data_IF_718470604370
#
_entry.id   IF_718470604370
#
_cell.length_a   1.000
_cell.length_b   1.000
_cell.length_c   1.000
_cell.angle_alpha   90.00
_cell.angle_beta   90.00
_cell.angle_gamma   90.00
#
_symmetry.space_group_name_H-M   'P 1'
#
loop_
_entity.id
_entity.type
_entity.pdbx_description
1 polymer ?
#
# COMPACT_ATOMS: atom_id res chain seq x y z
N UNK A 1 -20.55 17.03 -38.63
CA UNK A 1 -19.66 16.78 -38.27
C UNK A 1 -19.51 17.56 -36.79
N UNK A 2 -19.91 18.78 -36.92
CA UNK A 2 -20.02 19.82 -35.99
C UNK A 2 -21.00 19.56 -34.26
N UNK A 3 -21.91 18.45 -34.58
CA UNK A 3 -22.07 18.26 -33.60
C UNK A 3 -22.15 17.31 -32.69
N UNK A 4 -21.02 16.46 -33.35
CA UNK A 4 -20.11 15.00 -32.56
C UNK A 4 -18.71 15.60 -31.96
N UNK A 5 -18.64 16.79 -32.71
CA UNK A 5 -16.75 17.06 -31.67
C UNK A 5 -17.14 17.62 -30.87
N UNK A 6 -18.46 18.79 -30.24
CA UNK A 6 -19.14 18.93 -29.64
C UNK A 6 -19.10 18.22 -28.30
N UNK A 7 -20.11 17.36 -28.54
CA UNK A 7 -20.49 16.67 -27.21
C UNK A 7 -18.96 15.77 -26.38
N UNK A 8 -17.93 15.40 -27.96
CA UNK A 8 -17.00 14.73 -27.62
C UNK A 8 -16.49 15.63 -26.45
N UNK A 9 -15.90 17.29 -26.70
CA UNK A 9 -15.08 18.25 -25.74
C UNK A 9 -16.36 18.23 -24.36
N UNK A 10 -17.62 18.23 -24.51
CA UNK A 10 -18.56 18.35 -23.06
C UNK A 10 -18.32 17.04 -21.90
N UNK A 11 -18.22 15.58 -23.26
CA UNK A 11 -17.61 14.37 -21.73
C UNK A 11 -16.53 14.89 -21.90
N UNK A 12 -15.42 14.98 -22.23
CA UNK A 12 -14.21 14.86 -21.65
C UNK A 12 -14.05 16.16 -20.85
N UNK A 13 -14.81 17.04 -20.96
CA UNK A 13 -14.37 18.25 -19.51
C UNK A 13 -14.87 18.08 -18.20
N UNK A 14 -16.24 17.34 -18.56
CA UNK A 14 -17.25 16.59 -17.63
C UNK A 14 -16.11 15.40 -16.75
N UNK A 15 -15.86 14.55 -17.41
CA UNK A 15 -14.84 13.93 -16.73
C UNK A 15 -13.73 14.45 -16.05
N UNK A 16 -13.28 15.64 -16.75
CA UNK A 16 -11.83 15.94 -15.75
C UNK A 16 -12.13 16.33 -14.86
N UNK A 17 -13.43 17.03 -14.75
CA UNK A 17 -13.38 18.02 -13.66
C UNK A 17 -14.07 16.68 -12.71
N UNK A 18 -14.80 15.60 -12.78
CA UNK A 18 -14.76 14.64 -11.81
C UNK A 18 -13.71 14.00 -11.23
N UNK A 19 -12.76 13.69 -12.29
CA UNK A 19 -11.31 13.46 -11.62
C UNK A 19 -10.62 14.27 -10.52
N UNK A 20 -10.92 15.97 -10.84
CA UNK A 20 -10.20 16.89 -9.93
C UNK A 20 -11.11 16.46 -8.86
N UNK A 21 -12.17 16.84 -8.31
CA UNK A 21 -13.21 16.71 -7.64
C UNK A 21 -13.08 15.28 -6.70
N UNK A 22 -12.54 14.10 -7.17
CA UNK A 22 -11.99 12.89 -6.72
C UNK A 22 -10.70 12.84 -5.79
N UNK A 23 -9.60 13.84 -6.93
CA UNK A 23 -8.13 13.70 -6.20
C UNK A 23 -8.44 14.61 -4.68
N UNK A 24 -9.48 16.02 -5.04
CA UNK A 24 -9.32 16.84 -3.95
C UNK A 24 -10.34 16.25 -2.79
N UNK A 25 -11.05 15.33 -2.72
CA UNK A 25 -12.03 14.60 -1.39
C UNK A 25 -11.24 13.61 -1.10
N UNK A 26 -10.43 13.09 -1.84
CA UNK A 26 -9.69 11.51 -1.54
C UNK A 26 -8.49 11.46 -1.39
N UNK A 27 -8.17 11.93 -2.21
CA UNK A 27 -6.42 12.09 -2.22
C UNK A 27 -5.39 12.89 -1.03
N UNK A 28 -4.39 12.87 -0.72
CA UNK A 28 -3.42 13.30 0.15
C UNK A 28 -2.34 13.75 -0.28
N UNK A 29 -1.95 14.65 0.19
CA UNK A 29 -0.77 15.15 -0.61
C UNK A 29 0.37 15.79 0.75
N UNK A 30 1.25 14.81 0.71
CA UNK A 30 2.34 15.01 2.07
C UNK A 30 3.82 14.73 1.64
N UNK A 31 4.36 15.52 2.33
CA UNK A 31 5.92 15.19 3.10
C UNK A 31 6.47 14.50 4.48
N UNK A 32 7.11 13.61 4.46
CA UNK A 32 7.41 13.52 5.96
C UNK A 32 8.86 13.02 6.02
N UNK A 33 9.27 12.74 7.12
CA UNK A 33 10.85 11.95 7.58
C UNK A 33 9.96 11.11 8.84
N UNK A 34 10.88 10.61 8.88
CA UNK A 34 10.96 9.17 9.95
C UNK A 34 12.47 9.18 10.72
N UNK A 35 12.03 9.25 11.73
CA UNK A 35 13.00 8.47 13.02
C UNK A 35 12.72 7.49 14.12
N UNK A 36 13.56 6.84 13.68
CA UNK A 36 13.59 4.94 14.21
C UNK A 36 13.29 4.73 15.60
N UNK A 37 12.36 4.20 16.12
CA UNK A 37 12.34 4.15 17.99
C UNK A 37 13.08 3.38 18.10
N UNK A 38 14.66 3.01 17.70
CA UNK A 38 15.26 1.58 18.14
C UNK A 38 16.46 2.46 17.59
N UNK A 39 17.99 1.63 18.57
CA UNK A 39 19.14 2.14 18.44
C UNK A 39 19.93 0.79 18.32
N UNK A 40 21.54 1.32 17.84
CA UNK A 40 22.61 0.02 17.81
C UNK A 40 23.24 0.34 19.13
N UNK A 41 22.90 -1.13 19.87
CA UNK A 41 24.24 -0.88 21.52
C UNK A 41 25.25 -1.44 20.85
N UNK A 42 26.35 -1.62 22.21
CA UNK A 42 27.58 -1.65 21.84
C UNK A 42 27.66 -3.23 21.02
N UNK A 43 27.06 -3.75 21.50
CA UNK A 43 27.39 -5.69 20.81
C UNK A 43 26.85 -5.39 18.93
N UNK A 44 26.28 -4.19 18.51
CA UNK A 44 26.16 -4.41 17.25
C UNK A 44 24.43 -4.66 17.22
N UNK A 45 23.82 -4.86 17.89
CA UNK A 45 22.26 -5.11 17.86
C UNK A 45 21.22 -3.92 17.93
N UNK A 46 20.34 -4.28 17.35
CA UNK A 46 19.05 -3.26 17.26
C UNK A 46 18.29 -3.38 18.80
N UNK A 47 18.09 -2.62 19.72
CA UNK A 47 17.54 -2.52 20.53
C UNK A 47 16.36 -1.14 20.68
N UNK A 48 15.19 -1.68 21.61
CA UNK A 48 14.56 0.11 21.59
C UNK A 48 14.70 0.91 22.02
N UNK A 49 14.96 2.53 22.16
CA UNK A 49 14.55 3.32 23.25
C UNK A 49 13.48 2.98 23.59
N UNK A 50 14.59 3.52 25.23
CA UNK A 50 13.82 3.83 26.34
C UNK A 50 12.79 4.83 26.17
N UNK A 51 11.58 5.16 27.27
CA UNK A 51 11.06 5.95 27.39
C UNK A 51 11.25 7.32 27.62
N UNK A 52 12.87 7.46 28.52
CA UNK A 52 13.36 9.01 28.32
C UNK A 52 14.26 9.51 26.86
N UNK A 53 14.59 8.45 26.13
CA UNK A 53 14.88 8.41 24.82
C UNK A 53 14.00 8.88 23.83
N UNK A 54 12.91 8.45 24.05
CA UNK A 54 11.55 8.54 23.24
C UNK A 54 11.24 9.86 23.27
N UNK A 55 11.02 10.35 24.79
CA UNK A 55 10.78 11.93 24.91
C UNK A 55 11.46 12.47 24.86
N UNK A 56 13.04 12.45 24.61
CA UNK A 56 14.19 13.51 24.44
C UNK A 56 14.04 13.86 22.41
N UNK A 57 13.38 12.64 21.52
CA UNK A 57 13.23 12.30 20.20
C UNK A 57 12.40 12.84 20.11
N UNK A 58 11.01 12.80 20.84
CA UNK A 58 10.14 13.98 20.65
C UNK A 58 9.93 15.11 20.72
N UNK A 59 10.66 15.94 21.75
CA UNK A 59 10.96 16.98 22.12
C UNK A 59 11.92 17.55 20.65
N UNK A 60 12.64 16.81 19.91
CA UNK A 60 13.75 17.25 18.87
C UNK A 60 12.79 17.50 17.97
N UNK A 61 11.76 16.64 17.82
CA UNK A 61 11.08 16.41 16.35
C UNK A 61 10.06 17.68 16.93
N UNK A 62 9.14 17.76 17.82
CA UNK A 62 8.63 18.79 17.90
C UNK A 62 9.35 20.35 17.94
N UNK A 63 10.60 20.37 17.97
CA UNK A 63 11.12 21.71 17.39
C UNK A 63 11.24 21.80 16.18
N UNK A 64 11.70 20.77 15.35
CA UNK A 64 11.73 20.48 13.41
C UNK A 64 10.01 20.74 13.35
N UNK A 65 9.42 20.74 13.49
CA UNK A 65 7.68 20.73 13.36
C UNK A 65 7.58 22.23 13.79
N UNK A 66 7.63 23.30 14.96
CA UNK A 66 7.70 24.44 15.13
C UNK A 66 8.39 25.29 13.85
N UNK A 67 10.26 25.08 13.21
CA UNK A 67 10.59 25.55 12.64
C UNK A 67 9.74 25.50 10.86
N UNK A 68 9.08 24.24 10.78
CA UNK A 68 8.92 24.10 10.01
C UNK A 68 7.14 25.11 9.57
N UNK A 69 6.31 25.11 10.56
CA UNK A 69 5.13 25.65 10.87
C UNK A 69 5.33 27.03 10.83
N UNK A 70 6.80 28.19 10.81
CA UNK A 70 6.68 28.52 10.94
C UNK A 70 7.98 29.15 10.01
N UNK A 71 7.58 28.64 8.77
CA UNK A 71 8.31 28.72 7.64
C UNK A 71 10.20 29.03 7.73
N UNK A 72 10.68 28.62 8.98
CA UNK A 72 11.93 28.95 9.06
C UNK A 72 12.72 27.99 8.72
N UNK A 73 12.06 26.75 7.79
CA UNK A 73 12.92 25.34 7.89
C UNK A 73 11.78 24.28 7.09
N UNK A 74 12.35 23.91 5.63
CA UNK A 74 11.53 22.73 4.85
C UNK A 74 11.29 21.59 5.79
N UNK A 75 10.85 21.16 5.20
CA UNK A 75 10.59 19.42 5.74
C UNK A 75 11.75 18.17 5.30
N UNK A 76 11.95 18.79 4.01
CA UNK A 76 13.66 18.24 3.57
C UNK A 76 14.86 18.76 4.28
N UNK A 77 14.70 20.00 4.83
CA UNK A 77 15.88 20.35 5.24
C UNK A 77 16.42 19.84 6.83
N UNK A 78 14.84 19.45 7.37
CA UNK A 78 14.65 19.41 8.88
C UNK A 78 15.16 17.82 8.55
N UNK A 79 14.56 16.73 7.68
CA UNK A 79 15.26 15.57 7.93
C UNK A 79 16.90 15.64 7.55
N UNK A 80 17.46 16.47 6.67
CA UNK A 80 18.96 16.42 6.54
C UNK A 80 19.78 16.67 8.00
N UNK A 81 19.08 17.98 8.40
CA UNK A 81 20.10 18.69 9.61
C UNK A 81 19.43 17.23 10.44
N UNK A 82 18.57 16.21 11.21
CA UNK A 82 18.70 15.21 11.74
C UNK A 82 19.27 14.10 11.60
N UNK A 83 19.56 14.30 9.92
CA UNK A 83 20.03 13.27 9.48
C UNK A 83 21.48 13.03 9.74
N UNK A 84 22.32 14.11 9.65
CA UNK A 84 23.67 14.68 10.11
C UNK A 84 23.57 14.61 11.79
N UNK A 85 22.83 14.53 12.24
CA UNK A 85 22.90 15.00 14.11
C UNK A 85 22.92 13.21 14.42
N UNK A 86 22.21 12.69 13.56
CA UNK A 86 22.15 10.75 13.81
C UNK A 86 23.21 10.43 13.20
N UNK A 87 24.01 10.61 12.44
CA UNK A 87 25.01 10.19 11.61
C UNK A 87 24.72 9.41 10.88
N UNK A 88 23.07 8.81 10.17
CA UNK A 88 22.46 7.99 9.22
C UNK A 88 21.89 8.65 8.03
N UNK A 89 21.24 8.49 7.12
CA UNK A 89 20.47 8.88 5.49
C UNK A 89 19.60 9.75 5.98
N UNK A 90 19.31 10.42 5.14
CA UNK A 90 17.71 11.09 5.02
C UNK A 90 16.95 10.07 4.82
N UNK A 91 15.50 10.58 5.37
CA UNK A 91 14.56 9.48 5.59
C UNK A 91 13.29 10.42 5.08
N UNK A 92 13.80 11.63 4.44
CA UNK A 92 12.62 12.32 3.85
C UNK A 92 12.00 11.72 2.52
N UNK A 93 10.28 11.88 2.33
CA UNK A 93 9.70 11.45 1.41
C UNK A 93 8.70 12.67 1.40
N UNK A 94 8.03 12.19 -0.16
CA UNK A 94 6.48 12.44 -0.43
C UNK A 94 6.06 11.82 -0.99
N UNK A 95 4.70 12.32 -1.44
CA UNK A 95 3.70 11.55 -1.76
C UNK A 95 2.50 11.73 -2.23
N UNK A 96 1.37 11.50 -3.20
CA UNK A 96 -0.13 11.98 -2.94
C UNK A 96 -0.35 10.37 -3.41
N UNK A 97 -1.32 10.14 -2.38
CA UNK A 97 -1.96 8.82 -2.05
C UNK A 97 -3.05 8.94 -1.97
N UNK A 98 -4.18 8.00 -2.21
CA UNK A 98 -5.48 7.59 -1.72
C UNK A 98 -5.23 6.80 -0.39
N UNK A 99 -5.92 6.73 0.61
CA UNK A 99 -5.89 5.53 1.59
C UNK A 99 -5.57 4.25 1.31
N UNK A 100 -6.12 3.73 0.06
CA UNK A 100 -5.90 2.56 -0.13
C UNK A 100 -4.53 2.92 -0.69
N UNK A 101 -3.94 3.46 -1.61
CA UNK A 101 -2.72 3.64 -2.27
C UNK A 101 -1.20 3.97 -0.22
N UNK A 102 -1.77 4.51 -0.01
CA UNK A 102 -0.76 4.48 1.22
C UNK A 102 -0.96 3.10 2.43
N UNK A 103 -1.85 2.27 2.46
CA UNK A 103 -1.70 1.32 3.04
C UNK A 103 -1.32 0.13 2.38
N UNK A 104 -1.30 0.06 0.98
CA UNK A 104 -0.60 -0.50 -0.20
C UNK A 104 0.94 -0.38 -0.63
N UNK A 105 1.42 0.89 0.05
CA UNK A 105 2.59 1.36 0.40
C UNK A 105 2.94 1.15 1.68
N UNK A 106 2.41 -0.10 2.58
CA UNK A 106 2.36 -0.25 3.97
C UNK A 106 3.09 1.16 4.82
N UNK A 107 2.41 1.85 4.67
CA UNK A 107 2.35 2.95 5.57
C UNK A 107 1.63 2.55 6.87
N UNK A 108 2.28 3.19 8.13
CA UNK A 108 1.80 2.65 9.44
C UNK A 108 0.72 3.45 9.60
N UNK A 109 -0.81 2.54 10.51
CA UNK A 109 -1.93 3.07 10.35
C UNK A 109 -1.60 4.56 11.28
N UNK A 110 -0.81 4.64 11.82
CA UNK A 110 -0.71 6.13 12.69
C UNK A 110 -0.78 6.91 12.10
N UNK A 111 0.29 6.83 10.61
CA UNK A 111 0.55 7.76 9.93
C UNK A 111 -0.76 8.14 8.59
N UNK A 112 -1.76 6.99 8.47
CA UNK A 112 -2.88 7.18 7.80
C UNK A 112 -3.79 7.73 8.66
N UNK A 113 -4.22 7.81 9.66
CA UNK A 113 -4.97 8.03 10.81
C UNK A 113 -4.42 9.87 10.60
N UNK A 114 -3.57 10.40 11.48
CA UNK A 114 -3.14 11.30 10.98
C UNK A 114 -3.43 12.11 10.08
N UNK A 115 -2.58 12.09 9.04
CA UNK A 115 -2.83 12.72 7.46
C UNK A 115 -4.03 13.02 7.63
N UNK A 116 -5.39 12.26 7.51
CA UNK A 116 -6.70 12.12 7.36
C UNK A 116 -7.35 13.42 8.57
N UNK A 117 -6.94 13.34 9.81
CA UNK A 117 -7.14 14.42 10.93
C UNK A 117 -6.55 15.64 10.37
N UNK A 118 -5.56 15.84 10.19
CA UNK A 118 -4.82 17.29 9.81
C UNK A 118 -5.64 18.20 8.32
N UNK A 119 -5.28 19.14 8.72
CA UNK A 119 -5.97 20.15 7.44
C UNK A 119 -4.73 20.50 6.93
N UNK A 120 -5.02 20.83 5.77
CA UNK A 120 -3.69 20.99 4.57
C UNK A 120 -2.69 22.37 5.38
N UNK A 121 -2.06 22.36 5.26
CA UNK A 121 -0.49 22.75 5.89
C UNK A 121 -0.13 22.40 7.37
N UNK A 122 -0.96 21.70 7.77
CA UNK A 122 -0.59 21.35 9.28
C UNK A 122 0.67 20.50 9.22
N UNK A 123 1.30 20.40 10.04
CA UNK A 123 2.57 19.97 10.50
C UNK A 123 2.37 18.84 11.71
N UNK A 124 2.44 17.59 11.72
CA UNK A 124 2.62 16.87 12.84
C UNK A 124 3.86 16.09 13.45
N UNK A 125 3.74 15.53 14.78
CA UNK A 125 4.93 14.51 14.79
C UNK A 125 4.40 13.39 15.48
N UNK A 126 4.08 12.59 14.62
CA UNK A 126 2.95 10.82 15.10
C UNK A 126 4.06 10.03 15.49
N UNK A 127 3.33 9.16 16.51
CA UNK A 127 4.28 8.47 16.96
C UNK A 127 3.70 6.72 16.48
N UNK A 128 4.42 6.19 15.21
CA UNK A 128 4.13 4.66 15.58
C UNK A 128 4.44 3.63 15.60
N UNK A 129 4.48 2.44 15.34
CA UNK A 129 5.34 1.04 16.35
C UNK A 129 6.93 1.09 16.29
N UNK A 130 7.43 1.43 15.18
CA UNK A 130 8.11 1.66 14.47
C UNK A 130 9.40 3.16 14.68
N UNK A 131 8.85 4.15 14.28
CA UNK A 131 9.33 5.67 14.12
C UNK A 131 8.28 5.85 14.28
N UNK A 132 8.87 7.58 15.22
CA UNK A 132 8.81 8.55 14.91
C UNK A 132 8.58 9.40 13.85
N UNK A 133 7.48 10.18 13.55
CA UNK A 133 7.25 10.61 11.88
C UNK A 133 6.83 12.14 11.92
N UNK A 134 7.82 13.32 11.28
CA UNK A 134 7.00 14.42 11.02
C UNK A 134 6.55 14.30 10.06
N UNK A 135 5.59 14.87 10.19
CA UNK A 135 4.36 14.33 8.72
C UNK A 135 3.82 16.00 8.53
N UNK A 136 3.81 16.92 7.35
CA UNK A 136 3.66 17.84 6.71
C UNK A 136 2.01 17.16 6.06
N UNK A 137 0.86 17.72 5.89
CA UNK A 137 -0.05 17.61 4.98
C UNK A 137 0.34 18.76 4.12
N UNK A 138 -0.06 18.61 2.59
CA UNK A 138 0.34 19.53 1.55
C UNK A 138 -1.11 19.81 1.48
N UNK A 139 -1.15 21.01 0.35
CA UNK A 139 -2.47 21.33 -0.37
C UNK A 139 -2.20 21.01 -1.60
N UNK A 140 -3.55 19.96 -2.07
CA UNK A 140 -3.51 19.15 -2.90
C UNK A 140 -3.71 19.70 -4.12
N UNK A 141 -4.42 20.85 -3.84
CA UNK A 141 -4.55 22.00 -5.25
C UNK A 141 -3.31 22.14 -6.06
N UNK A 142 -2.35 22.07 -5.33
CA UNK A 142 -0.85 22.61 -5.80
C UNK A 142 -0.14 21.40 -6.81
N UNK A 143 -0.74 20.07 -6.43
CA UNK A 143 0.19 18.85 -7.39
C UNK A 143 -0.91 18.69 -7.73
N UNK A 144 -2.41 18.74 -7.85
CA UNK A 144 -3.12 17.44 -8.38
C UNK A 144 -3.15 17.74 -10.22
N UNK A 145 -2.83 19.03 -11.01
CA UNK A 145 -2.14 18.41 -11.78
C UNK A 145 -1.16 17.59 -12.33
N UNK A 146 -0.21 17.26 -11.11
CA UNK A 146 0.91 16.04 -11.31
C UNK A 146 0.17 15.04 -11.50
N UNK A 147 -0.84 15.03 -10.83
CA UNK A 147 -1.25 13.01 -10.98
C UNK A 147 -1.97 12.97 -12.24
N UNK A 148 -2.61 14.17 -13.11
CA UNK A 148 -3.24 13.76 -14.10
C UNK A 148 -2.31 14.23 -15.35
N UNK A 149 -1.17 14.80 -15.23
CA UNK A 149 -0.22 14.63 -16.64
C UNK A 149 -0.08 13.44 -16.44
N UNK A 150 0.01 12.31 -15.95
CA UNK A 150 0.57 10.88 -15.94
C UNK A 150 -0.87 10.07 -16.79
N UNK A 151 -0.39 9.44 -17.97
CA UNK A 151 -1.49 8.80 -18.64
C UNK A 151 -1.90 7.53 -17.52
N UNK A 152 -1.15 6.40 -16.95
CA UNK A 152 -1.53 5.61 -16.03
C UNK A 152 -2.06 6.16 -14.82
N UNK A 153 -1.69 7.35 -14.45
CA UNK A 153 -2.23 7.75 -13.17
C UNK A 153 -3.96 8.23 -13.33
N UNK A 154 -4.23 8.84 -14.46
CA UNK A 154 -5.70 9.13 -15.46
C UNK A 154 -6.22 8.24 -15.85
N UNK A 155 -5.11 6.83 -15.67
CA UNK A 155 -6.28 5.72 -16.41
C UNK A 155 -6.33 5.09 -14.97
N UNK A 156 -6.19 5.19 -13.77
CA UNK A 156 -6.26 4.43 -12.60
C UNK A 156 -7.64 5.33 -12.04
N UNK A 157 -7.84 6.60 -11.85
CA UNK A 157 -8.60 7.47 -11.49
C UNK A 157 -10.04 7.23 -12.12
N UNK A 158 -9.85 6.92 -13.57
CA UNK A 158 -10.73 6.72 -14.47
C UNK A 158 -11.37 5.28 -13.96
N UNK A 159 -10.47 4.37 -13.80
CA UNK A 159 -11.30 2.73 -12.96
C UNK A 159 -11.79 3.29 -11.63
N UNK A 160 -11.15 3.76 -10.86
CA UNK A 160 -11.58 3.83 -9.69
C UNK A 160 -13.48 4.83 -9.73
N UNK A 161 -13.17 6.06 -10.40
CA UNK A 161 -14.44 6.60 -10.67
C UNK A 161 -15.45 5.62 -11.17
N UNK A 162 -15.05 5.26 -12.89
CA UNK A 162 -16.14 4.27 -13.42
C UNK A 162 -16.43 2.86 -13.63
N UNK A 163 -15.51 2.15 -12.09
CA UNK A 163 -15.56 0.36 -11.66
C UNK A 163 -16.72 0.26 -11.48
N UNK A 164 -17.57 0.69 -10.97
CA UNK A 164 -19.12 0.39 -10.45
C UNK A 164 -19.85 0.67 -11.71
N UNK A 165 -20.15 1.32 -12.33
CA UNK A 165 -20.60 1.90 -13.70
C UNK A 165 -20.27 0.84 -14.49
N UNK A 166 -18.83 0.60 -14.91
CA UNK A 166 -18.57 -0.54 -15.64
C UNK A 166 -19.13 -1.81 -15.61
N UNK A 167 -18.68 -2.35 -14.53
CA UNK A 167 -19.18 -3.62 -13.41
C UNK A 167 -21.00 -3.42 -13.94
N UNK A 168 -21.77 -2.68 -13.34
CA UNK A 168 -23.26 -2.81 -13.57
C UNK A 168 -23.40 -2.76 -15.01
N UNK A 169 -23.07 -2.10 -15.95
CA UNK A 169 -22.95 -2.49 -17.56
C UNK A 169 -22.64 -3.70 -18.13
N UNK A 170 -21.32 -4.27 -17.84
CA UNK A 170 -21.17 -5.70 -18.15
C UNK A 170 -21.50 -6.80 -17.40
N UNK A 171 -22.99 -6.02 -16.32
CA UNK A 171 -23.40 -7.38 -15.94
C UNK A 171 -24.94 -7.38 -16.18
N UNK A 172 -25.20 -5.99 -16.53
CA UNK A 172 -26.71 -5.91 -17.49
C UNK A 172 -26.41 -6.61 -19.31
N UNK A 173 -25.59 -6.21 -19.79
CA UNK A 173 -24.70 -6.72 -20.86
C UNK A 173 -24.87 -8.43 -20.86
N UNK A 174 -24.22 -9.28 -19.95
CA UNK A 174 -24.25 -10.32 -19.55
C UNK A 174 -25.67 -10.88 -19.26
N UNK A 175 -26.63 -10.64 -18.61
CA UNK A 175 -27.93 -10.72 -18.15
C UNK A 175 -28.74 -10.40 -19.63
N UNK A 176 -28.45 -9.59 -20.33
CA UNK A 176 -29.39 -9.64 -21.80
C UNK A 176 -28.68 -10.08 -22.99
N UNK A 177 -27.61 -11.34 -22.77
CA UNK A 177 -27.23 -12.07 -23.92
C UNK A 177 -27.67 -12.87 -24.18
N UNK A 178 -28.95 -13.21 -24.73
CA UNK A 178 -29.69 -14.72 -25.43
C UNK A 178 -28.79 -15.54 -25.71
N UNK A 179 -27.90 -15.30 -26.27
CA UNK A 179 -26.51 -16.30 -26.98
C UNK A 179 -26.30 -17.36 -25.65
N UNK A 180 -26.88 -17.03 -24.33
CA UNK A 180 -26.12 -17.93 -23.20
C UNK A 180 -26.95 -19.22 -23.20
N UNK A 181 -26.56 -20.41 -23.54
CA UNK A 181 -26.85 -21.76 -23.31
C UNK A 181 -26.44 -22.23 -21.84
N UNK A 182 -27.18 -22.11 -20.58
CA UNK A 182 -26.79 -22.90 -19.54
C UNK A 182 -26.31 -24.03 -19.48
N UNK A 183 -26.08 -24.81 -19.21
CA UNK A 183 -25.62 -25.78 -18.87
C UNK A 183 -26.07 -26.53 -17.54
N UNK A 184 -27.72 -26.81 -17.47
CA UNK A 184 -27.69 -26.77 -16.21
C UNK A 184 -27.39 -27.79 -15.06
N UNK A 185 -27.09 -29.29 -16.05
CA UNK A 185 -26.45 -30.31 -15.52
C UNK A 185 -25.16 -30.20 -14.59
N UNK A 186 -24.19 -28.71 -15.40
CA UNK A 186 -22.81 -28.81 -14.97
C UNK A 186 -23.24 -27.77 -13.79
N UNK A 187 -24.06 -26.59 -13.94
CA UNK A 187 -24.63 -25.68 -12.98
C UNK A 187 -24.67 -26.56 -11.73
N UNK A 188 -26.02 -27.36 -11.81
CA UNK A 188 -26.53 -27.97 -10.42
C UNK A 188 -25.44 -28.91 -9.84
N UNK A 189 -24.15 -28.86 -10.45
CA UNK A 189 -23.04 -29.64 -9.83
C UNK A 189 -22.59 -28.79 -8.70
N UNK A 190 -22.66 -27.12 -8.59
CA UNK A 190 -21.51 -26.15 -7.92
C UNK A 190 -22.80 -25.66 -7.11
N UNK A 191 -22.96 -25.94 -6.12
CA UNK A 191 -23.55 -25.47 -5.04
C UNK A 191 -23.03 -23.96 -4.71
N UNK A 192 -24.00 -22.81 -4.76
CA UNK A 192 -23.66 -21.39 -3.92
C UNK A 192 -22.96 -21.68 -2.76
N UNK A 193 -22.97 -22.76 -1.80
CA UNK A 193 -22.53 -22.71 -0.78
C UNK A 193 -20.67 -23.30 -0.79
N UNK A 194 -20.82 -23.66 -1.98
CA UNK A 194 -18.80 -24.45 -2.33
C UNK A 194 -18.31 -23.19 -2.47
N UNK A 195 -19.29 -22.12 -2.65
CA UNK A 195 -18.13 -20.86 -3.06
C UNK A 195 -18.22 -20.21 -1.47
N UNK A 196 -19.37 -19.90 -1.13
CA UNK A 196 -19.51 -18.87 0.23
C UNK A 196 -18.07 -19.08 1.32
N UNK A 197 -17.70 -20.44 1.40
CA UNK A 197 -16.40 -20.63 2.01
C UNK A 197 -15.07 -20.10 1.94
N UNK A 198 -15.11 -19.34 0.52
CA UNK A 198 -13.83 -18.63 0.67
C UNK A 198 -12.94 -17.15 0.96
N UNK A 199 -14.64 -16.63 1.37
CA UNK A 199 -14.26 -15.83 2.17
C UNK A 199 -14.43 -15.36 3.88
N UNK A 200 -14.08 -16.75 4.57
CA UNK A 200 -14.38 -16.83 5.55
C UNK A 200 -12.97 -17.06 6.08
N UNK A 201 -11.91 -17.97 5.08
CA UNK A 201 -10.11 -18.30 5.67
C UNK A 201 -9.39 -17.35 5.64
N UNK A 202 -10.01 -16.10 6.31
CA UNK A 202 -8.98 -15.25 7.06
C UNK A 202 -8.49 -15.18 8.88
N UNK A 203 -9.13 -15.70 9.41
CA UNK A 203 -8.29 -16.61 10.82
C UNK A 203 -8.59 -18.18 11.20
N UNK A 204 -7.54 -18.43 11.23
CA UNK A 204 -7.27 -19.89 11.64
C UNK A 204 -7.05 -20.22 12.77
N UNK A 205 -8.34 -21.63 13.10
CA UNK A 205 -8.77 -21.68 14.42
C UNK A 205 -8.94 -23.53 14.61
N UNK A 206 -7.79 -24.19 14.63
CA UNK A 206 -8.11 -25.21 14.80
C UNK A 206 -8.56 -25.70 15.62
N UNK A 207 -10.00 -27.06 15.29
CA UNK A 207 -10.33 -27.75 16.23
C UNK A 207 -10.50 -28.88 16.29
N UNK A 208 -9.70 -29.99 16.54
CA UNK A 208 -10.23 -31.17 16.75
C UNK A 208 -11.40 -31.31 16.67
N UNK A 209 -12.19 -32.21 16.33
CA UNK A 209 -12.89 -33.36 17.02
C UNK A 209 -12.68 -34.71 15.99
N UNK A 210 -12.93 -35.82 16.46
CA UNK A 210 -12.82 -37.45 16.22
C UNK A 210 -14.04 -37.88 15.83
N UNK A 211 -13.98 -38.89 14.91
CA UNK A 211 -15.04 -40.06 15.18
C UNK A 211 -15.06 -40.57 13.39
N UNK A 212 -14.26 -41.74 13.53
CA UNK A 212 -15.23 -42.96 13.65
C UNK A 212 -15.73 -43.40 12.65
N UNK A 213 -15.18 -44.36 11.89
CA UNK A 213 -15.13 -46.00 11.61
C UNK A 213 -14.93 -46.38 10.25
N UNK A 214 -13.81 -47.20 9.81
CA UNK A 214 -13.77 -48.60 9.29
C UNK A 214 -13.64 -49.04 7.91
N UNK A 215 -12.95 -49.33 7.74
CA UNK A 215 -12.40 -50.69 6.79
C UNK A 215 -11.60 -50.67 5.47
N UNK A 216 -10.58 -51.22 5.75
CA UNK A 216 -10.44 -52.57 4.78
C UNK A 216 -9.74 -52.01 3.23
N UNK A 217 -8.40 -52.18 3.66
CA UNK A 217 -7.45 -53.58 2.88
C UNK A 217 -7.22 -52.95 1.35
N UNK A 218 -5.68 -53.15 1.26
CA UNK A 218 -4.85 -54.00 0.75
C UNK A 218 -3.72 -53.57 0.05
N UNK A 219 -2.43 -53.13 0.34
CA UNK A 219 -1.46 -53.99 -0.35
C UNK A 219 -0.69 -53.78 -1.48
N UNK A 220 0.21 -53.19 -1.40
CA UNK A 220 1.57 -53.37 -2.00
C UNK A 220 2.92 -52.49 -2.51
N UNK A 221 3.34 -52.22 -1.52
CA UNK A 221 5.41 -52.62 -1.80
C UNK A 221 5.78 -52.25 -2.95
N UNK A 222 7.05 -51.68 -2.26
CA UNK A 222 8.25 -51.95 -3.24
C UNK A 222 8.74 -50.63 -4.06
N UNK A 223 10.03 -49.83 -3.50
CA UNK A 223 11.13 -49.88 -3.59
C UNK A 223 12.10 -48.92 -3.68
N UNK A 224 12.86 -48.58 -3.88
CA UNK A 224 14.32 -48.32 -3.53
C UNK A 224 14.92 -47.31 -5.18
N UNK A 225 15.87 -46.41 -5.16
CA UNK A 225 16.93 -46.46 -4.73
C UNK A 225 17.55 -44.80 -4.77
N UNK A 226 17.97 -44.21 -4.03
CA UNK A 226 19.62 -43.40 -4.50
C UNK A 226 20.28 -43.69 -5.35
N UNK A 227 20.94 -42.56 -5.52
CA UNK A 227 22.04 -42.19 -5.24
C UNK A 227 22.99 -40.89 -6.19
N UNK A 228 23.44 -40.06 -4.98
CA UNK A 228 24.47 -39.89 -5.22
C UNK A 228 24.91 -38.13 -6.11
N UNK A 229 25.24 -37.70 -5.36
CA UNK A 229 26.76 -36.56 -5.38
C UNK A 229 27.65 -36.20 -7.19
N UNK A 230 27.82 -35.24 -6.89
CA UNK A 230 29.24 -34.82 -6.76
C UNK A 230 29.53 -33.45 -6.71
N UNK A 231 30.15 -32.60 -6.31
CA UNK A 231 31.20 -31.19 -6.45
C UNK A 231 31.71 -31.03 -7.68
N UNK A 232 31.51 -29.57 -7.59
CA UNK A 232 33.04 -29.93 -8.46
C UNK A 232 33.16 -27.83 -8.06
N UNK A 233 34.03 -27.76 -7.13
CA UNK A 233 34.81 -26.21 -7.26
C UNK A 233 35.70 -26.27 -8.26
N UNK A 234 36.21 -25.17 -8.81
CA UNK A 234 37.49 -24.62 -9.14
C UNK A 234 36.96 -22.93 -9.48
N UNK A 235 37.97 -22.21 -8.90
CA UNK A 235 38.84 -21.34 -8.61
C UNK A 235 39.43 -20.90 -9.86
N UNK A 236 40.03 -19.48 -9.77
CA UNK A 236 40.94 -18.71 -10.46
C UNK A 236 40.88 -17.50 -11.09
N UNK A 237 40.91 -16.30 -10.41
CA UNK A 237 42.17 -15.63 -10.13
C UNK A 237 42.22 -14.71 -11.75
N UNK A 238 42.86 -13.26 -11.12
CA UNK A 238 43.52 -12.75 -11.59
C UNK A 238 43.83 -11.30 -12.72
N UNK A 239 43.78 -10.49 -12.15
CA UNK A 239 45.12 -9.29 -12.46
C UNK A 239 44.36 -8.42 -13.74
N UNK A 240 44.19 -6.87 -13.05
CA UNK A 240 45.32 -5.86 -13.31
C UNK A 240 45.45 -5.34 -14.79
N UNK A 241 44.75 -3.93 -14.61
CA UNK A 241 45.65 -2.39 -15.29
C UNK A 241 44.77 -1.76 -14.55
#
# INVERSE_FOLDING_TARGET
>A
HDQHDRQDIDHKQHIGIHMRQHIEDDYYDYEYFSAPLTKTDDDNKSVDLTDEEKADLKETLEKYKTKIESGAMTVNDAATDYALKVQQDSTYQTGIKDENGMQSSYMPDAFISAIKEMNEGDVEVVESTKYMIVLHRLPIKDDEDTLLESSDNRSQLLLELKNTEYADAVSAAAQSFEGVEWNQKVLNRYKPSMFADTKKNGTSSVASESSDESASSEESSAESSETSSETNETSSESSAE
#
